data_IF_876708818200
#
_entry.id   IF_876708818200
#
_cell.length_a   1.000
_cell.length_b   1.000
_cell.length_c   1.000
_cell.angle_alpha   90.00
_cell.angle_beta   90.00
_cell.angle_gamma   90.00
#
_symmetry.space_group_name_H-M   'P 1'
#
loop_
_entity.id
_entity.type
_entity.pdbx_description
1 polymer ?
#
# COMPACT_ATOMS: atom_id res chain seq x y z
N UNK A 1 -9.24 16.88 -20.58
CA UNK A 1 -8.91 15.26 -20.18
C UNK A 1 -10.47 14.71 -20.19
N UNK A 2 -10.37 13.37 -20.60
CA UNK A 2 -11.40 12.31 -20.55
C UNK A 2 -11.95 12.55 -18.85
N UNK A 3 -13.00 12.30 -18.71
CA UNK A 3 -13.32 11.99 -17.39
C UNK A 3 -13.04 10.34 -16.93
N UNK A 4 -12.81 10.53 -15.65
CA UNK A 4 -12.45 9.07 -15.02
C UNK A 4 -13.37 8.07 -15.35
N UNK A 5 -13.09 6.89 -15.61
CA UNK A 5 -13.67 5.54 -15.53
C UNK A 5 -14.68 5.53 -14.38
N UNK A 6 -13.63 5.52 -13.28
CA UNK A 6 -13.47 5.09 -11.70
C UNK A 6 -13.92 6.74 -10.84
N UNK A 7 -14.89 6.60 -9.99
CA UNK A 7 -14.70 8.19 -8.83
C UNK A 7 -14.23 7.91 -8.23
N UNK A 8 -14.02 6.40 -7.33
CA UNK A 8 -13.46 6.25 -6.22
C UNK A 8 -13.05 4.51 -6.49
N UNK A 9 -11.00 4.64 -6.40
CA UNK A 9 -10.76 3.37 -5.78
C UNK A 9 -9.78 3.46 -4.86
N UNK A 10 -9.57 2.12 -4.73
CA UNK A 10 -8.36 1.91 -3.75
C UNK A 10 -7.11 1.25 -4.45
N UNK A 11 -5.84 2.22 -4.23
CA UNK A 11 -4.29 1.57 -4.61
C UNK A 11 -3.73 1.12 -3.97
N UNK A 12 -3.43 -0.23 -3.97
CA UNK A 12 -2.79 -1.20 -3.35
C UNK A 12 -1.20 -1.38 -4.09
N UNK A 13 0.17 -0.96 -3.21
CA UNK A 13 1.15 -0.66 -3.34
C UNK A 13 2.17 -1.68 -2.96
N UNK A 14 3.19 -2.23 -3.37
CA UNK A 14 3.86 -2.83 -2.41
C UNK A 14 5.23 -2.11 -1.68
N UNK A 15 5.37 -1.98 -0.66
CA UNK A 15 6.26 -1.26 0.14
C UNK A 15 7.61 -1.64 -0.41
N UNK A 16 7.99 -2.38 -1.51
CA UNK A 16 9.51 -2.52 -2.37
C UNK A 16 9.46 -0.53 -3.14
N UNK A 17 8.68 -0.17 -3.93
CA UNK A 17 8.23 0.67 -4.43
C UNK A 17 9.19 2.21 -3.65
N UNK A 18 9.41 1.84 -2.41
CA UNK A 18 10.19 2.87 -2.15
C UNK A 18 11.30 2.56 -1.58
N UNK A 19 11.56 1.01 -2.19
CA UNK A 19 13.45 0.83 -1.39
C UNK A 19 13.74 1.58 -2.28
N UNK A 20 15.48 1.82 -1.93
CA UNK A 20 16.37 2.09 -2.54
C UNK A 20 16.92 1.44 -3.35
N UNK A 21 18.32 1.25 -4.08
CA UNK A 21 18.49 0.70 -5.17
C UNK A 21 19.11 -0.71 -4.77
N UNK A 22 19.17 -0.71 -3.15
CA UNK A 22 19.39 -2.13 -2.35
C UNK A 22 17.91 -3.12 -2.30
N UNK A 23 17.60 -2.39 -2.66
CA UNK A 23 15.94 -2.62 -2.05
C UNK A 23 15.72 -2.76 -0.61
N UNK A 24 15.81 -1.79 -0.02
CA UNK A 24 15.80 -2.17 1.28
C UNK A 24 15.35 -0.15 1.85
N UNK A 25 14.79 -0.05 2.84
CA UNK A 25 14.53 1.42 3.69
C UNK A 25 13.59 2.51 2.69
N UNK A 26 13.89 3.16 2.62
CA UNK A 26 13.02 4.40 2.23
C UNK A 26 13.51 5.56 1.67
N UNK A 27 13.56 5.29 0.05
CA UNK A 27 14.27 6.00 -0.42
C UNK A 27 13.04 7.74 -0.92
N UNK A 28 13.63 9.27 -0.55
CA UNK A 28 12.95 10.16 -0.64
C UNK A 28 12.73 10.51 -2.01
N UNK A 29 13.82 9.76 -2.97
CA UNK A 29 13.15 9.86 -4.69
C UNK A 29 12.26 9.52 -4.95
N UNK A 30 11.86 8.21 -4.54
CA UNK A 30 11.22 7.22 -5.03
C UNK A 30 10.00 7.55 -4.57
N UNK A 31 9.37 7.84 -3.19
CA UNK A 31 8.51 8.38 -2.50
C UNK A 31 8.20 9.56 -3.45
N UNK A 32 8.94 10.30 -3.85
CA UNK A 32 8.51 11.78 -4.30
C UNK A 32 8.28 11.37 -6.13
N UNK A 33 8.49 10.90 -6.55
CA UNK A 33 8.59 10.09 -7.99
C UNK A 33 6.61 9.43 -7.96
N UNK A 34 6.30 8.61 -6.87
CA UNK A 34 4.91 8.12 -6.29
C UNK A 34 4.23 8.99 -6.50
N UNK A 35 4.33 10.12 -5.07
CA UNK A 35 3.40 11.31 -5.21
C UNK A 35 3.36 11.91 -6.16
N UNK A 36 4.24 11.94 -7.55
CA UNK A 36 3.94 12.48 -8.75
C UNK A 36 3.34 12.04 -10.05
N UNK A 37 2.81 10.13 -9.75
CA UNK A 37 2.44 9.56 -10.60
C UNK A 37 1.20 9.55 -10.06
N UNK A 38 0.62 10.00 -8.89
CA UNK A 38 -0.84 9.57 -7.83
C UNK A 38 -1.18 10.80 -8.04
N UNK A 39 -0.56 12.42 -8.10
CA UNK A 39 -1.05 13.25 -8.22
C UNK A 39 -2.36 13.82 -9.62
N UNK A 40 -1.95 13.13 -11.01
CA UNK A 40 -2.84 13.51 -11.49
C UNK A 40 -4.17 13.18 -11.57
N UNK A 41 -3.95 11.30 -10.64
CA UNK A 41 -5.92 11.28 -10.47
C UNK A 41 -6.02 11.86 -9.71
N UNK A 42 -5.65 12.12 -8.50
CA UNK A 42 -6.10 13.48 -7.52
C UNK A 42 -6.50 14.12 -7.88
N UNK A 43 -6.16 15.41 -9.01
CA UNK A 43 -6.40 16.34 -9.58
C UNK A 43 -7.22 15.85 -10.58
N UNK A 44 -7.81 14.82 -11.50
CA UNK A 44 -8.95 14.37 -11.67
C UNK A 44 -10.25 14.24 -11.44
N UNK A 45 -10.22 14.68 -9.78
CA UNK A 45 -11.41 14.59 -8.84
C UNK A 45 -11.57 13.02 -8.41
N UNK A 46 -10.98 12.15 -8.57
CA UNK A 46 -10.89 10.78 -8.09
C UNK A 46 -10.70 10.24 -6.49
N UNK A 47 -11.75 9.87 -6.11
CA UNK A 47 -11.49 9.88 -4.37
C UNK A 47 -10.72 8.45 -4.30
N UNK A 48 -8.88 8.54 -3.92
CA UNK A 48 -8.22 7.46 -3.23
C UNK A 48 -8.03 6.70 -2.24
N UNK A 49 -8.35 5.94 -1.96
CA UNK A 49 -7.37 5.23 -0.64
C UNK A 49 -6.48 4.16 -1.09
N UNK A 50 -5.33 4.36 -0.39
CA UNK A 50 -4.05 3.82 -0.58
C UNK A 50 -3.40 2.65 0.68
N UNK A 51 -3.54 1.66 0.18
CA UNK A 51 -2.87 0.55 0.94
C UNK A 51 -1.13 0.25 0.75
N UNK A 52 -0.37 0.74 1.43
CA UNK A 52 1.45 0.28 1.35
C UNK A 52 1.67 -0.70 1.82
N UNK A 53 2.37 -1.69 1.36
CA UNK A 53 3.13 -2.68 1.59
C UNK A 53 4.83 -2.43 2.79
N UNK A 54 4.68 -3.34 3.56
CA UNK A 54 6.19 -2.94 4.40
C UNK A 54 7.53 -3.81 3.59
N UNK A 55 7.71 -4.31 2.86
CA UNK A 55 8.58 -5.53 2.04
C UNK A 55 9.92 -4.62 2.13
N UNK A 56 9.85 -3.00 1.85
CA UNK A 56 11.31 -2.26 2.06
C UNK A 56 11.54 -2.49 3.07
N UNK A 57 11.24 -2.65 4.82
CA UNK A 57 11.55 -2.75 5.78
C UNK A 57 11.56 -3.48 6.79
N UNK A 58 10.89 -4.32 6.50
CA UNK A 58 10.57 -5.77 7.80
C UNK A 58 9.90 -7.17 6.64
N UNK A 59 10.19 -8.05 6.58
CA UNK A 59 9.48 -9.53 5.87
C UNK A 59 9.41 -10.25 6.94
N UNK A 60 8.12 -10.01 7.59
CA UNK A 60 7.64 -11.37 8.54
C UNK A 60 7.59 -12.81 8.60
N UNK A 61 7.79 -13.38 7.00
CA UNK A 61 7.81 -14.67 6.71
C UNK A 61 9.44 -14.98 6.94
N UNK A 62 10.64 -13.84 6.47
CA UNK A 62 12.04 -14.18 6.49
C UNK A 62 12.34 -14.29 7.87
N UNK A 63 11.66 -12.83 8.73
CA UNK A 63 11.78 -13.13 9.60
C UNK A 63 11.62 -14.08 10.87
N UNK A 64 10.51 -14.63 10.68
CA UNK A 64 9.87 -16.07 10.98
C UNK A 64 11.20 -17.46 10.95
N UNK A 65 11.11 -17.57 9.84
CA UNK A 65 12.18 -18.57 9.26
C UNK A 65 13.21 -18.34 9.87
N UNK A 66 13.76 -16.87 10.76
CA UNK A 66 15.09 -16.66 11.49
C UNK A 66 14.78 -17.32 12.87
N UNK A 67 13.74 -17.44 13.19
CA UNK A 67 13.43 -17.92 14.74
C UNK A 67 12.63 -16.99 15.62
N UNK A 68 12.26 -15.54 14.51
CA UNK A 68 11.21 -14.76 15.31
C UNK A 68 9.67 -15.53 15.17
N UNK A 69 8.69 -15.10 16.22
CA UNK A 69 7.42 -15.41 16.65
C UNK A 69 6.87 -14.29 15.82
N UNK A 70 5.80 -15.15 14.53
CA UNK A 70 5.06 -14.83 13.49
C UNK A 70 3.88 -13.95 14.04
N UNK A 71 3.12 -13.53 14.85
CA UNK A 71 2.96 -12.93 15.77
C UNK A 71 3.50 -11.37 16.04
N UNK A 72 4.94 -11.33 16.31
CA UNK A 72 5.68 -10.15 16.65
C UNK A 72 6.40 -9.82 15.20
N UNK A 73 6.33 -10.98 14.32
CA UNK A 73 6.95 -10.47 13.02
C UNK A 73 5.59 -9.64 12.61
N UNK A 74 4.60 -10.30 12.44
CA UNK A 74 3.21 -9.41 11.69
C UNK A 74 3.33 -7.43 12.47
N UNK A 75 3.06 -8.14 13.96
CA UNK A 75 2.97 -6.42 14.56
C UNK A 75 4.37 -5.63 13.74
N UNK A 76 5.35 -5.82 13.70
CA UNK A 76 6.83 -5.63 13.14
C UNK A 76 6.69 -4.90 11.70
N UNK A 77 5.70 -5.54 11.02
CA UNK A 77 5.45 -5.75 9.78
C UNK A 77 4.30 -4.63 9.88
N UNK A 78 3.25 -4.17 10.26
CA UNK A 78 2.10 -3.66 10.51
C UNK A 78 3.13 -2.16 11.01
N UNK A 79 3.90 -1.87 11.91
CA UNK A 79 4.76 -0.41 12.40
C UNK A 79 5.33 -0.29 10.74
N UNK A 80 5.91 -1.37 10.34
CA UNK A 80 6.59 -1.05 9.11
C UNK A 80 6.03 -0.11 7.86
N UNK A 81 4.68 -0.48 8.19
CA UNK A 81 3.59 0.22 7.01
C UNK A 81 3.21 1.26 7.25
N UNK A 82 3.18 1.80 8.56
CA UNK A 82 2.63 2.81 9.21
C UNK A 82 4.05 4.06 8.63
N UNK A 83 5.08 3.64 8.76
CA UNK A 83 6.39 4.50 8.45
C UNK A 83 6.23 4.51 7.01
N UNK A 84 6.11 3.80 5.94
CA UNK A 84 5.96 3.99 4.00
C UNK A 84 4.70 4.84 4.39
N UNK A 85 3.85 4.82 5.06
CA UNK A 85 2.26 5.76 4.84
C UNK A 85 2.57 7.39 5.15
N UNK A 86 3.28 7.27 6.59
CA UNK A 86 3.61 8.64 6.75
C UNK A 86 4.33 9.55 5.70
N UNK A 87 5.80 8.77 5.71
CA UNK A 87 6.47 8.82 4.61
C UNK A 87 6.45 9.39 2.96
N UNK A 88 4.84 8.49 2.56
CA UNK A 88 4.10 9.08 0.97
C UNK A 88 3.45 9.87 1.68
N UNK A 89 2.50 10.26 2.87
CA UNK A 89 1.80 11.27 3.23
C UNK A 89 2.48 12.93 2.74
N UNK A 90 3.78 12.59 3.42
CA UNK A 90 4.89 13.96 3.69
C UNK A 90 4.81 14.37 1.82
N UNK A 91 5.28 13.39 1.18
CA UNK A 91 5.39 13.96 -0.11
C UNK A 91 3.98 14.04 -1.22
N UNK A 92 2.98 13.80 -0.47
CA UNK A 92 1.99 13.66 -1.41
C UNK A 92 1.29 15.26 -1.23
N UNK A 93 1.66 15.37 0.27
CA UNK A 93 1.33 16.96 0.61
C UNK A 93 2.43 17.70 0.20
N UNK A 94 3.15 17.52 -0.11
CA UNK A 94 4.63 18.60 -1.19
C UNK A 94 3.82 18.74 -2.59
N UNK A 95 3.40 17.43 -3.21
CA UNK A 95 3.35 18.11 -4.37
C UNK A 95 1.78 18.53 -4.49
N UNK A 96 1.02 18.76 -3.30
CA UNK A 96 -0.35 19.47 -3.26
C UNK A 96 -1.57 18.78 -2.99
N UNK A 97 -1.75 17.01 -2.82
CA UNK A 97 -2.52 16.53 -2.51
C UNK A 97 -3.14 16.50 -1.22
N UNK A 98 -4.14 16.73 -0.97
CA UNK A 98 -4.41 16.88 0.78
C UNK A 98 -4.23 15.42 0.97
N UNK A 99 -3.73 15.08 1.98
CA UNK A 99 -3.98 13.69 2.56
C UNK A 99 -3.58 13.14 3.88
N UNK A 100 -4.94 11.97 4.52
CA UNK A 100 -4.67 11.29 5.85
C UNK A 100 -3.96 10.23 5.80
N UNK A 101 -3.15 9.97 6.92
CA UNK A 101 -3.01 8.55 7.08
C UNK A 101 -3.55 7.82 8.59
N UNK A 102 -4.77 6.84 8.12
CA UNK A 102 -5.53 6.30 9.07
C UNK A 102 -4.64 5.02 9.20
N UNK A 103 -4.50 4.83 10.59
CA UNK A 103 -3.77 3.53 11.26
C UNK A 103 -4.49 2.49 11.90
N UNK A 104 -4.96 1.16 11.49
CA UNK A 104 -5.63 -0.16 11.98
C UNK A 104 -5.33 -0.33 13.94
N UNK A 105 -4.10 -0.45 13.73
CA UNK A 105 -3.20 -0.09 14.99
C UNK A 105 -3.46 1.27 15.86
N UNK A 106 -3.15 1.00 17.16
CA UNK A 106 -2.96 2.67 17.50
C UNK A 106 -1.76 3.41 17.98
N UNK A 107 -1.58 4.42 17.18
CA UNK A 107 -0.30 5.10 16.93
C UNK A 107 -0.69 6.90 16.91
N UNK A 108 -1.57 7.11 17.81
CA UNK A 108 -2.78 8.61 17.76
C UNK A 108 -1.40 9.56 17.67
N UNK A 109 -0.57 9.83 18.13
CA UNK A 109 0.64 10.65 17.99
C UNK A 109 1.09 10.80 16.61
N UNK A 110 0.72 10.50 15.56
CA UNK A 110 1.76 10.57 14.64
C UNK A 110 0.25 9.75 12.90
N UNK A 111 -0.69 9.28 13.41
CA UNK A 111 -1.92 8.91 12.51
C UNK A 111 -2.85 8.32 12.92
N UNK A 112 -4.10 8.70 12.63
CA UNK A 112 -5.53 8.92 13.61
C UNK A 112 -5.68 7.60 13.06
N UNK A 113 -6.51 7.02 14.30
CA UNK A 113 -7.23 5.97 13.85
C UNK A 113 -7.65 5.39 13.40
N UNK A 114 -7.93 4.31 12.66
CA UNK A 114 -8.83 4.26 11.31
C UNK A 114 -9.97 3.43 11.78
N UNK A 115 -10.91 4.93 11.70
CA UNK A 115 -12.78 4.25 11.66
C UNK A 115 -13.39 4.30 9.94
N UNK A 116 -13.98 3.45 9.65
CA UNK A 116 -14.72 3.56 8.75
C UNK A 116 -15.39 4.78 8.24
N UNK A 117 -16.01 5.67 9.14
CA UNK A 117 -16.67 6.24 9.12
C UNK A 117 -15.90 7.69 8.63
N UNK A 118 -14.63 8.04 9.41
CA UNK A 118 -13.64 8.92 9.49
C UNK A 118 -13.35 8.69 7.81
N UNK A 119 -12.67 7.29 7.51
CA UNK A 119 -12.47 8.08 6.42
C UNK A 119 -13.41 7.89 5.29
N UNK A 120 -14.36 7.51 5.07
CA UNK A 120 -14.97 8.14 4.18
C UNK A 120 -15.03 9.50 4.35
N UNK A 121 -15.75 10.18 4.84
CA UNK A 121 -15.31 11.88 5.29
C UNK A 121 -14.25 12.47 4.81
N UNK A 122 -12.84 11.96 4.97
CA UNK A 122 -11.67 12.54 4.56
C UNK A 122 -11.80 12.36 2.62
N UNK A 123 -12.73 11.34 2.50
CA UNK A 123 -12.70 11.04 0.84
C UNK A 123 -13.41 11.89 0.19
N UNK A 124 -14.15 11.50 0.71
CA UNK A 124 -15.57 13.03 0.75
C UNK A 124 -15.04 14.46 0.55
N UNK A 125 -14.28 14.97 1.86
CA UNK A 125 -13.99 16.39 1.46
C UNK A 125 -12.46 16.22 0.64
N UNK A 126 -12.45 15.22 -0.45
CA UNK A 126 -11.40 15.09 -1.81
C UNK A 126 -9.90 14.76 -1.02
N UNK A 127 -9.76 14.20 -0.06
CA UNK A 127 -8.59 13.84 0.74
C UNK A 127 -8.08 12.67 0.43
N UNK A 128 -6.80 12.67 0.03
CA UNK A 128 -6.51 11.22 -0.14
C UNK A 128 -6.19 10.34 1.04
N UNK A 129 -6.67 8.76 0.87
CA UNK A 129 -6.82 8.51 2.76
C UNK A 129 -5.99 7.28 2.42
N UNK A 130 -4.48 7.76 2.87
CA UNK A 130 -4.11 6.22 3.52
C UNK A 130 -3.95 5.25 4.68
N UNK A 131 -4.36 4.07 4.39
CA UNK A 131 -4.63 3.06 5.44
C UNK A 131 -3.22 2.20 5.95
N UNK A 132 -2.88 2.05 7.16
CA UNK A 132 -1.43 1.74 7.56
C UNK A 132 -2.13 0.53 8.68
N UNK A 133 -0.94 -0.31 8.93
CA UNK A 133 -1.53 -1.26 10.00
C UNK A 133 -1.87 -2.18 9.60
N UNK A 134 -2.42 -2.67 8.09
CA UNK A 134 -2.98 -3.80 7.56
C UNK A 134 -4.44 -3.95 8.00
N UNK A 135 -5.11 -5.24 8.65
CA UNK A 135 -6.02 -5.50 9.47
C UNK A 135 -6.10 -5.22 10.77
N UNK A 136 -4.73 -4.13 11.46
CA UNK A 136 -4.50 -4.54 12.59
C UNK A 136 -4.55 -5.93 13.73
N UNK A 137 -4.79 -7.18 13.01
CA UNK A 137 -4.41 -8.60 13.10
C UNK A 137 -3.48 -9.04 12.55
N UNK A 138 -2.68 -10.06 13.66
CA UNK A 138 -1.61 -10.70 12.54
C UNK A 138 -2.56 -12.02 11.77
N UNK A 139 -1.25 -12.62 11.03
CA UNK A 139 -1.85 -13.61 10.19
C UNK A 139 -2.24 -13.02 8.96
N UNK A 140 -2.42 -11.81 8.71
CA UNK A 140 -2.86 -11.48 7.52
C UNK A 140 -2.35 -10.53 6.81
N UNK A 141 -2.19 -10.54 5.16
CA UNK A 141 -1.35 -9.58 4.10
C UNK A 141 -2.18 -8.12 3.92
N UNK A 142 -0.98 -7.64 3.30
CA UNK A 142 -1.30 -6.37 2.88
C UNK A 142 -2.44 -6.26 1.56
N UNK A 143 -2.17 -7.61 1.07
CA UNK A 143 -3.76 -7.77 0.26
C UNK A 143 -4.89 -7.92 0.94
N UNK A 144 -4.69 -8.71 1.92
CA UNK A 144 -6.11 -9.13 2.70
C UNK A 144 -6.79 -7.67 3.47
N UNK A 145 -5.68 -6.87 3.50
CA UNK A 145 -6.46 -5.91 4.55
C UNK A 145 -6.86 -4.93 3.33
N UNK A 146 -5.99 -4.99 1.86
CA UNK A 146 -6.83 -4.00 0.61
C UNK A 146 -8.19 -4.79 0.27
N UNK A 147 -8.21 -5.69 0.37
CA UNK A 147 -9.80 -6.21 -0.49
C UNK A 147 -10.89 -6.15 1.03
N UNK A 148 -10.06 -6.05 2.00
CA UNK A 148 -11.13 -5.52 3.21
C UNK A 148 -11.62 -4.07 3.16
N UNK A 149 -10.71 -3.57 2.84
CA UNK A 149 -10.49 -1.72 3.13
C UNK A 149 -11.52 -1.27 1.93
N UNK A 150 -11.18 -2.13 0.74
CA UNK A 150 -12.02 -1.49 -0.83
C UNK A 150 -13.43 -2.00 -0.36
N UNK A 151 -13.56 -2.85 0.31
CA UNK A 151 -15.15 -3.44 0.58
C UNK A 151 -15.63 -2.30 1.14
N UNK A 152 -14.69 -2.04 2.95
CA UNK A 152 -15.15 -0.90 3.70
C UNK A 152 -15.68 0.26 3.25
N UNK A 153 -15.05 1.34 2.44
CA UNK A 153 -14.92 2.04 1.70
C UNK A 153 -15.86 2.15 0.83
N UNK A 154 -16.19 1.11 -0.03
CA UNK A 154 -17.17 1.13 -0.98
C UNK A 154 -16.94 1.53 -2.33
N UNK A 155 -15.16 1.20 -2.67
CA UNK A 155 -14.27 1.45 -3.74
C UNK A 155 -14.70 0.61 -4.85
N UNK A 156 -14.98 1.50 -5.68
CA UNK A 156 -15.18 0.83 -7.01
C UNK A 156 -14.24 -0.27 -7.87
N UNK A 157 -13.05 0.01 -7.93
CA UNK A 157 -11.94 -0.55 -8.27
C UNK A 157 -10.97 -0.81 -7.04
N UNK A 158 -10.33 -2.05 -7.37
CA UNK A 158 -8.84 -2.07 -6.42
C UNK A 158 -8.11 -2.92 -6.86
N UNK A 159 -7.11 -1.75 -7.14
CA UNK A 159 -5.81 -1.69 -8.47
C UNK A 159 -4.50 -2.60 -7.44
N UNK A 160 -4.09 -3.20 -7.47
CA UNK A 160 -2.99 -3.90 -7.23
C UNK A 160 -1.67 -3.62 -8.56
N UNK A 161 -1.14 -2.62 -8.06
CA UNK A 161 0.62 -2.09 -8.26
C UNK A 161 1.63 -3.00 -7.93
N UNK A 162 1.97 -3.86 -9.29
CA UNK A 162 3.19 -4.91 -8.69
C UNK A 162 4.19 -5.17 -9.89
N UNK A 163 5.02 -5.55 -9.36
CA UNK A 163 6.25 -5.29 -10.33
C UNK A 163 6.21 -6.53 -11.28
N UNK A 164 5.25 -7.59 -11.55
CA UNK A 164 5.32 -8.16 -12.39
C UNK A 164 3.71 -7.61 -13.68
N UNK A 165 3.74 -8.21 -14.85
CA UNK A 165 2.75 -8.02 -15.25
C UNK A 165 1.35 -8.23 -15.74
N UNK A 166 1.14 -9.19 -14.28
CA UNK A 166 0.20 -9.81 -13.81
C UNK A 166 -0.63 -10.67 -12.62
N UNK A 167 -1.54 -11.32 -12.95
CA UNK A 167 -1.56 -12.32 -11.83
C UNK A 167 -0.93 -13.85 -12.70
N UNK A 168 -0.33 -14.63 -11.65
CA UNK A 168 -0.20 -15.54 -12.29
C UNK A 168 -0.02 -17.12 -11.39
N UNK A 169 -0.44 -18.42 -11.34
CA UNK A 169 -0.46 -19.51 -10.96
C UNK A 169 0.57 -19.63 -9.86
N UNK A 170 1.37 -19.24 -10.17
CA UNK A 170 3.43 -19.67 -9.19
C UNK A 170 3.62 -18.12 -9.49
N UNK A 171 4.99 -18.28 -8.72
CA UNK A 171 5.74 -17.30 -9.08
C UNK A 171 6.39 -17.23 -10.23
N UNK A 172 6.90 -16.07 -10.71
CA UNK A 172 6.95 -15.97 -11.74
C UNK A 172 8.95 -15.47 -12.44
N UNK A 173 9.35 -15.68 -11.20
CA UNK A 173 10.33 -15.63 -11.08
C UNK A 173 11.31 -17.05 -10.97
N UNK A 174 10.15 -18.03 -10.19
CA UNK A 174 10.40 -19.51 -10.47
C UNK A 174 10.33 -19.91 -11.45
N UNK A 175 9.89 -19.08 -12.63
CA UNK A 175 9.25 -19.90 -14.08
C UNK A 175 9.92 -19.89 -15.29
N UNK A 176 11.23 -19.07 -14.66
CA UNK A 176 12.31 -19.22 -15.61
C UNK A 176 12.77 -20.30 -16.68
N UNK A 177 12.54 -21.62 -15.58
CA UNK A 177 12.91 -22.71 -15.96
C UNK A 177 11.93 -23.60 -16.90
N UNK A 178 10.78 -22.92 -17.01
CA UNK A 178 9.68 -23.34 -17.86
C UNK A 178 9.42 -23.11 -19.10
N UNK A 179 9.64 -22.32 -19.94
CA UNK A 179 9.81 -21.63 -20.75
C UNK A 179 10.52 -22.67 -22.26
N UNK A 180 11.24 -23.25 -21.60
CA UNK A 180 11.80 -24.30 -22.71
C UNK A 180 11.42 -25.80 -22.67
N UNK A 181 10.13 -25.97 -21.89
CA UNK A 181 9.55 -26.92 -22.14
C UNK A 181 8.35 -27.06 -23.32
N UNK A 182 8.02 -26.31 -23.82
CA UNK A 182 6.82 -25.84 -24.95
C UNK A 182 7.69 -25.99 -26.28
N UNK A 183 9.14 -26.32 -26.48
CA UNK A 183 9.29 -26.46 -28.08
C UNK A 183 9.69 -27.90 -28.63
N UNK A 184 9.27 -28.52 -27.95
CA UNK A 184 9.37 -29.99 -27.64
C UNK A 184 8.11 -31.22 -28.92
#
# INVERSE_FOLDING_TARGET
MSEPVFSQILLKLSGEVLANEHGFGIDPEKVLYLAKEIEPVYKANVNIGLIIGAGNIFRGLEASAGGMDRVTGDYLGMLATIMNAIALQDALEKVGCETRTLSAINVTQIAEPYIRRRAIRHMEKGRIVIIAGGTGNPFFTTDSAAALRANELGSEILLKGTKVGGVYDKDPHCLLYTSDAADD
#
